data_IF_056914140284
#
_entry.id   IF_056914140284
#
_cell.length_a   1.000
_cell.length_b   1.000
_cell.length_c   1.000
_cell.angle_alpha   90.00
_cell.angle_beta   90.00
_cell.angle_gamma   90.00
#
_symmetry.space_group_name_H-M   'P 1'
#
loop_
_entity.id
_entity.type
_entity.pdbx_description
1 polymer ?
#
# COMPACT_ATOMS: atom_id res chain seq x y z
N UNK A 1 11.67 -14.69 27.71
CA UNK A 1 11.04 -15.05 25.77
C UNK A 1 10.65 -13.42 25.44
N UNK A 2 11.13 -13.08 24.74
CA UNK A 2 10.80 -12.08 24.09
C UNK A 2 9.66 -11.82 22.68
N UNK A 3 8.16 -11.50 23.29
CA UNK A 3 7.20 -11.67 22.56
C UNK A 3 7.68 -11.16 21.55
N UNK A 4 7.78 -11.20 19.47
CA UNK A 4 8.39 -10.98 19.08
C UNK A 4 7.27 -9.76 18.60
N UNK A 5 7.33 -8.52 19.09
CA UNK A 5 6.29 -7.59 18.33
C UNK A 5 6.15 -7.76 16.99
N UNK A 6 4.94 -7.69 16.32
CA UNK A 6 4.49 -7.34 15.29
C UNK A 6 4.88 -5.75 14.76
N UNK A 7 5.82 -5.72 13.65
CA UNK A 7 6.16 -4.44 13.35
C UNK A 7 4.64 -3.65 12.97
N UNK A 8 4.41 -2.60 13.44
CA UNK A 8 3.16 -1.93 12.77
C UNK A 8 3.67 -0.55 12.26
N UNK A 9 2.71 -0.77 11.47
CA UNK A 9 3.17 0.87 9.69
C UNK A 9 1.77 1.29 9.72
N UNK A 10 1.73 2.73 9.31
CA UNK A 10 0.67 3.46 8.95
C UNK A 10 -0.30 3.42 7.83
N UNK A 11 -1.13 3.08 7.62
CA UNK A 11 -1.72 3.36 6.34
C UNK A 11 -1.47 4.68 5.40
N UNK A 12 -1.02 5.23 4.40
CA UNK A 12 -1.13 6.20 3.36
C UNK A 12 -2.57 7.04 3.46
N UNK A 13 -3.63 6.22 3.62
CA UNK A 13 -4.73 6.99 3.01
C UNK A 13 -5.67 7.40 4.49
N UNK A 14 -5.98 6.76 5.39
CA UNK A 14 -6.43 6.90 6.83
C UNK A 14 -5.63 6.83 7.78
N UNK A 15 -4.16 7.22 7.76
CA UNK A 15 -3.26 7.22 8.96
C UNK A 15 -3.23 6.47 9.96
N UNK A 16 -4.08 5.41 10.30
CA UNK A 16 -4.42 4.47 11.54
C UNK A 16 -2.94 3.92 11.20
N UNK A 17 -2.48 3.46 12.35
CA UNK A 17 -2.06 2.41 12.66
C UNK A 17 -2.28 0.93 12.78
N UNK A 18 -1.42 0.07 12.33
CA UNK A 18 -1.61 -1.85 12.03
C UNK A 18 -0.64 -2.37 12.20
N UNK A 19 -1.16 -3.82 12.45
CA UNK A 19 0.11 -4.68 11.98
C UNK A 19 0.13 -4.98 10.29
N UNK A 20 1.95 -4.69 10.13
CA UNK A 20 2.26 -4.63 8.46
C UNK A 20 1.56 -6.39 7.66
N UNK A 21 1.16 -7.19 8.58
CA UNK A 21 0.42 -8.43 7.95
C UNK A 21 -1.37 -7.54 7.56
N UNK A 22 -1.60 -6.91 8.53
CA UNK A 22 -2.67 -6.30 8.10
C UNK A 22 -2.96 -5.75 7.39
N UNK A 23 -2.01 -4.79 6.46
CA UNK A 23 -1.53 -3.85 5.33
C UNK A 23 -0.88 -4.54 4.24
N UNK A 24 -1.66 -3.61 3.19
CA UNK A 24 -0.78 -4.38 1.99
C UNK A 24 0.01 -3.50 1.68
N UNK A 25 1.69 -4.27 1.43
CA UNK A 25 2.74 -3.23 1.00
C UNK A 25 2.94 -2.88 -0.84
N UNK A 26 2.94 -1.74 -1.13
CA UNK A 26 2.91 -0.73 -2.00
C UNK A 26 3.96 -0.79 -2.75
N UNK A 27 4.45 -0.28 -4.25
CA UNK A 27 5.86 -0.21 -4.69
C UNK A 27 5.66 0.62 -5.75
N UNK A 28 6.37 1.67 -5.65
CA UNK A 28 6.36 3.07 -7.11
C UNK A 28 7.41 2.06 -7.87
N UNK A 29 6.76 1.65 -9.30
CA UNK A 29 8.10 1.26 -10.52
C UNK A 29 7.36 1.87 -11.74
N UNK A 30 8.49 3.10 -11.99
CA UNK A 30 7.84 4.03 -12.73
C UNK A 30 7.50 5.01 -12.77
N UNK A 31 6.04 4.87 -13.47
CA UNK A 31 4.78 5.63 -13.29
C UNK A 31 3.58 4.95 -12.55
N UNK A 32 3.63 3.33 -11.63
CA UNK A 32 2.65 2.18 -11.72
C UNK A 32 2.94 1.89 -10.36
N UNK A 33 2.17 1.85 -9.57
CA UNK A 33 2.02 1.25 -8.33
C UNK A 33 1.69 0.47 -8.49
N UNK A 34 2.69 -1.00 -7.29
CA UNK A 34 2.44 -2.28 -7.88
C UNK A 34 2.85 -2.71 -6.66
N UNK A 35 1.51 -3.88 -5.88
CA UNK A 35 1.45 -4.40 -4.82
C UNK A 35 3.26 -5.42 -4.76
N UNK A 36 3.68 -5.38 -4.01
CA UNK A 36 4.78 -6.11 -3.12
C UNK A 36 4.42 -7.40 -1.94
N UNK A 37 3.72 -8.39 -2.71
CA UNK A 37 3.31 -9.54 -1.56
C UNK A 37 4.08 -10.55 -0.93
N UNK A 38 4.99 -10.29 -1.41
CA UNK A 38 6.36 -11.02 -0.68
C UNK A 38 7.03 -10.00 -0.12
N UNK A 39 7.15 -9.00 0.47
CA UNK A 39 8.12 -7.91 0.40
C UNK A 39 9.70 -7.81 0.36
N UNK A 40 9.66 -8.13 -1.27
CA UNK A 40 10.89 -8.31 -1.63
C UNK A 40 10.94 -7.33 -3.03
N UNK A 41 10.18 -6.16 -3.17
CA UNK A 41 10.49 -5.43 -4.34
C UNK A 41 11.58 -4.08 -3.59
N UNK A 42 12.05 -3.88 -4.66
CA UNK A 42 13.02 -2.71 -4.13
C UNK A 42 12.36 -1.27 -4.85
N UNK A 43 12.92 -0.54 -3.57
CA UNK A 43 12.18 1.03 -3.60
C UNK A 43 11.72 1.21 -2.55
N UNK A 44 10.78 2.54 -2.34
CA UNK A 44 10.28 3.16 -1.55
C UNK A 44 8.82 2.32 -1.52
N UNK A 45 8.12 2.09 -0.18
CA UNK A 45 7.36 1.20 -0.10
C UNK A 45 6.43 1.90 0.84
N UNK A 46 4.99 1.60 0.77
CA UNK A 46 4.24 2.52 1.28
C UNK A 46 3.63 1.16 1.63
N UNK A 47 2.10 1.61 2.91
CA UNK A 47 1.42 0.76 3.29
C UNK A 47 -0.04 1.38 3.29
N UNK A 48 -0.99 0.40 2.98
CA UNK A 48 -2.62 0.78 2.48
C UNK A 48 -3.14 -0.40 3.20
N UNK A 49 -4.63 -0.39 4.05
CA UNK A 49 -5.45 -1.09 3.96
C UNK A 49 -6.21 -1.27 2.71
N UNK A 50 -7.17 -2.86 2.94
CA UNK A 50 -7.64 -3.35 1.60
C UNK A 50 -8.72 -2.34 1.18
N UNK A 51 -9.45 -1.66 1.98
CA UNK A 51 -10.69 -0.61 2.30
C UNK A 51 -10.43 0.65 1.65
N UNK A 52 -8.88 1.02 1.71
CA UNK A 52 -8.78 1.89 1.93
C UNK A 52 -8.10 2.86 0.43
N UNK A 53 -8.44 2.21 -1.05
CA UNK A 53 -7.68 2.33 -2.03
C UNK A 53 -8.99 3.79 -2.74
N UNK A 54 -9.63 3.95 -2.53
CA UNK A 54 -10.87 4.66 -3.31
C UNK A 54 -10.41 6.20 -2.01
N UNK A 55 -9.64 6.33 -0.92
CA UNK A 55 -9.78 7.38 -0.51
C UNK A 55 -7.87 7.34 -0.62
N UNK A 56 -7.28 7.01 -1.03
CA UNK A 56 -5.79 6.84 -1.08
C UNK A 56 -5.91 7.83 -2.75
N UNK A 57 -6.69 7.27 -3.47
CA UNK A 57 -6.78 8.04 -4.62
C UNK A 57 -7.47 9.46 -4.70
N UNK A 58 -8.73 9.77 -4.16
CA UNK A 58 -9.30 10.87 -3.76
C UNK A 58 -8.25 11.78 -3.27
N UNK A 59 -7.43 11.50 -2.31
CA UNK A 59 -6.34 12.26 -1.77
C UNK A 59 -4.92 12.58 -1.75
N UNK A 60 -5.09 11.50 -3.23
CA UNK A 60 -3.16 11.55 -3.91
C UNK A 60 -2.54 11.30 -2.37
N UNK A 61 -2.53 9.67 -2.21
CA UNK A 61 -1.99 9.54 -0.87
C UNK A 61 -0.71 8.87 -1.57
N UNK A 62 -0.60 7.86 -2.18
CA UNK A 62 0.07 7.57 -3.23
C UNK A 62 1.54 8.51 -3.91
N UNK A 63 0.89 9.34 -3.79
CA UNK A 63 1.73 10.44 -4.78
C UNK A 63 2.72 11.21 -3.49
N UNK A 64 1.81 11.33 -2.58
CA UNK A 64 2.62 12.16 -1.59
C UNK A 64 3.14 10.96 -0.93
N UNK A 65 3.25 9.67 -0.72
CA UNK A 65 3.91 8.40 0.23
C UNK A 65 5.37 8.31 -0.91
N UNK A 66 5.49 8.64 -2.10
CA UNK A 66 6.18 8.54 -3.03
C UNK A 66 7.04 9.79 -3.35
N UNK A 67 6.74 10.86 -3.46
CA UNK A 67 6.78 11.87 -3.75
C UNK A 67 7.30 11.83 -4.97
N UNK A 68 6.06 11.86 -5.73
CA UNK A 68 5.78 11.86 -7.23
C UNK A 68 5.24 12.98 -7.62
N UNK A 69 5.15 13.83 -8.66
CA UNK A 69 4.48 14.20 -9.44
C UNK A 69 4.34 13.32 -11.06
N UNK A 70 2.50 13.95 -11.00
CA UNK A 70 1.97 13.77 -12.06
C UNK A 70 0.93 12.40 -11.54
N UNK A 71 1.19 11.70 -12.94
CA UNK A 71 -0.25 10.61 -13.05
C UNK A 71 0.36 9.45 -12.71
N UNK A 72 -0.02 8.53 -11.56
CA UNK A 72 -0.08 7.62 -11.63
C UNK A 72 -0.86 6.60 -12.12
N UNK A 73 -0.10 5.08 -12.38
CA UNK A 73 -1.56 4.24 -12.63
C UNK A 73 -1.03 2.99 -11.52
N UNK A 74 -2.36 2.45 -11.27
CA UNK A 74 -2.71 1.85 -10.14
C UNK A 74 -3.68 1.02 -10.48
N UNK A 75 -3.77 0.25 -11.56
CA UNK A 75 -4.59 -0.83 -12.20
C UNK A 75 -4.26 -2.03 -11.18
N UNK A 76 -2.80 -2.47 -10.96
CA UNK A 76 -2.36 -3.18 -10.42
C UNK A 76 -2.79 -3.50 -8.79
N UNK A 77 -3.22 -2.49 -8.06
CA UNK A 77 -3.54 -2.64 -6.89
C UNK A 77 -4.76 -2.47 -6.90
N UNK A 78 -5.29 -2.21 -7.98
CA UNK A 78 -7.21 -2.09 -8.10
C UNK A 78 -7.67 -3.88 -8.07
N UNK A 79 -6.73 -4.70 -9.05
CA UNK A 79 -6.86 -5.84 -9.56
C UNK A 79 -6.96 -6.60 -8.87
N UNK A 80 -5.80 -6.86 -8.06
CA UNK A 80 -5.55 -7.15 -6.75
C UNK A 80 -6.55 -7.48 -5.72
N UNK A 81 -6.98 -5.87 -5.46
CA UNK A 81 -7.76 -5.83 -4.63
C UNK A 81 -8.99 -6.58 -4.91
N UNK A 82 -9.75 -6.50 -5.91
CA UNK A 82 -10.43 -7.31 -6.10
C UNK A 82 -10.95 -8.55 -5.87
N UNK A 83 -9.16 -9.11 -6.28
CA UNK A 83 -8.92 -10.59 -5.81
C UNK A 83 -9.56 -11.44 -4.34
N UNK A 84 -9.38 -10.01 -3.95
CA UNK A 84 -8.83 -10.38 -2.18
C UNK A 84 -10.48 -10.75 -1.76
N UNK A 85 -11.10 -9.98 -2.79
CA UNK A 85 -13.42 -9.58 -2.27
C UNK A 85 -13.46 -11.24 -2.61
N UNK A 86 -12.95 -12.23 -3.60
CA UNK A 86 -13.66 -13.30 -3.97
C UNK A 86 -13.47 -14.33 -2.27
N UNK A 87 -13.31 -14.35 -1.21
CA UNK A 87 -13.78 -15.60 -0.13
C UNK A 87 -15.07 -15.00 0.52
#
# INVERSE_FOLDING_TARGET
>A
MFSKQIPQRSCIACRRLENWTDLIRTVLVGDEIKVDEDHRMQGRGAWLHSNCLQIAIERKAFNRAFNYEGQLKMQAVSDYLKGLSGH
#
